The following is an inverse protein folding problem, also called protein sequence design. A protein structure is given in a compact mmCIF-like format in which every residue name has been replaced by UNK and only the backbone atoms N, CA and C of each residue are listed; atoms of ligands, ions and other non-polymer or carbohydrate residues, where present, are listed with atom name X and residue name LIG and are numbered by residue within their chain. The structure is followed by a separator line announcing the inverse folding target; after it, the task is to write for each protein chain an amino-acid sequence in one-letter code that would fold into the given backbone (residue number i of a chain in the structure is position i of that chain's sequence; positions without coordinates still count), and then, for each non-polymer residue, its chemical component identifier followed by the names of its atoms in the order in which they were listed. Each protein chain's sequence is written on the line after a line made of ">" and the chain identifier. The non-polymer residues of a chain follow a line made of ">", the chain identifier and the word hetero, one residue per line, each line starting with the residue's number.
data_IF_819650341143
#
_entry.id   IF_819650341143
#
_cell.length_a   1.000
_cell.length_b   1.000
_cell.length_c   1.000
_cell.angle_alpha   90.00
_cell.angle_beta   90.00
_cell.angle_gamma   90.00
#
_symmetry.space_group_name_H-M   'P 1'
#
loop_
_entity.id
_entity.type
_entity.pdbx_description
1 polymer ?
#
# COMPACT_ATOMS: atom_id res chain seq x y z
N UNK A 1 4.08 6.56 -27.89
CA UNK A 1 4.06 5.39 -28.47
C UNK A 1 5.56 4.56 -27.37
N UNK A 2 4.85 4.10 -26.66
CA UNK A 2 5.66 3.04 -25.60
C UNK A 2 5.75 1.62 -26.43
N UNK A 3 7.01 0.88 -27.19
CA UNK A 3 6.81 0.02 -27.86
C UNK A 3 6.73 -1.55 -26.87
N UNK A 4 5.54 -2.50 -27.38
CA UNK A 4 4.72 -3.66 -26.76
C UNK A 4 5.56 -4.22 -26.44
N UNK A 5 6.35 -4.56 -27.07
CA UNK A 5 7.65 -5.53 -26.53
C UNK A 5 8.80 -4.97 -25.72
N UNK A 6 8.73 -4.26 -25.36
CA UNK A 6 9.26 -3.56 -23.87
C UNK A 6 8.84 -3.55 -23.02
N UNK A 7 7.18 -3.67 -22.46
CA UNK A 7 6.89 -3.48 -21.50
C UNK A 7 7.13 -3.79 -19.99
N UNK A 8 7.89 -5.36 -19.96
CA UNK A 8 8.53 -5.42 -18.61
C UNK A 8 9.34 -4.93 -18.08
N UNK A 9 9.98 -3.67 -19.09
CA UNK A 9 10.98 -3.27 -17.93
C UNK A 9 10.59 -2.16 -17.18
N UNK A 10 9.77 -1.49 -17.15
CA UNK A 10 8.46 -0.63 -15.90
C UNK A 10 8.29 -1.24 -15.00
N UNK A 11 7.74 -2.43 -14.64
CA UNK A 11 7.31 -3.34 -13.12
C UNK A 11 8.76 -3.75 -12.77
N UNK A 12 9.58 -4.45 -13.68
CA UNK A 12 11.08 -4.68 -13.06
C UNK A 12 11.13 -3.27 -12.74
N UNK A 13 11.98 -2.48 -12.75
CA UNK A 13 11.96 -1.40 -12.67
C UNK A 13 11.48 -0.98 -11.07
N UNK A 14 10.29 -0.50 -10.97
CA UNK A 14 9.11 -0.47 -10.27
C UNK A 14 9.29 -1.04 -8.79
N UNK A 15 9.72 -2.66 -9.22
CA UNK A 15 10.15 -3.56 -8.02
C UNK A 15 11.29 -3.38 -7.40
N UNK A 16 12.32 -3.30 -8.02
CA UNK A 16 13.63 -2.58 -7.98
C UNK A 16 13.79 -1.58 -6.98
N UNK A 17 13.02 -0.48 -6.97
CA UNK A 17 13.08 0.47 -6.40
C UNK A 17 12.46 0.11 -5.35
N UNK A 18 10.71 -0.15 -4.61
CA UNK A 18 10.63 -0.70 -4.22
C UNK A 18 11.18 -1.75 -3.21
N UNK A 19 11.84 -2.59 -3.30
CA UNK A 19 12.73 -3.41 -3.29
C UNK A 19 13.82 -2.60 -2.29
N UNK A 20 14.48 -2.23 -2.75
CA UNK A 20 15.18 -1.14 -2.54
C UNK A 20 15.26 -0.36 -1.06
N UNK A 21 14.11 0.43 -1.37
CA UNK A 21 13.77 1.19 -0.33
C UNK A 21 13.28 0.41 0.83
N UNK A 22 12.49 -0.82 0.63
CA UNK A 22 12.12 -1.70 1.62
C UNK A 22 12.95 -2.26 3.00
N UNK A 23 13.94 -2.96 1.79
CA UNK A 23 15.19 -3.36 2.31
C UNK A 23 15.87 -2.45 3.21
N UNK A 24 16.06 -1.02 2.18
CA UNK A 24 17.34 -0.17 2.87
C UNK A 24 16.43 0.25 4.41
N UNK A 25 15.30 0.50 4.56
CA UNK A 25 14.78 0.86 5.84
C UNK A 25 14.68 -0.38 6.70
N UNK A 26 14.42 -2.16 6.03
CA UNK A 26 14.80 -3.15 7.14
C UNK A 26 16.16 -2.82 7.76
N UNK A 27 17.23 -2.87 6.88
CA UNK A 27 18.43 -3.08 6.96
C UNK A 27 18.93 -2.00 8.39
N UNK A 28 18.88 -0.58 7.90
CA UNK A 28 18.94 0.51 8.82
C UNK A 28 18.05 0.62 10.34
N UNK A 29 16.65 0.11 10.29
CA UNK A 29 16.08 0.34 11.19
C UNK A 29 15.68 -1.19 12.24
N UNK A 30 16.21 -2.37 11.56
CA UNK A 30 15.97 -3.73 11.81
C UNK A 30 14.28 -4.07 11.59
N UNK A 31 13.23 -2.77 11.13
CA UNK A 31 12.04 -3.08 11.11
C UNK A 31 11.22 -3.47 10.03
N UNK A 32 10.65 -3.83 10.06
CA UNK A 32 9.74 -4.14 8.70
C UNK A 32 9.35 -2.93 8.42
N UNK A 33 8.96 -2.76 7.33
CA UNK A 33 8.75 -1.46 6.26
C UNK A 33 7.25 -1.75 5.91
N UNK A 34 6.01 -1.53 7.07
CA UNK A 34 4.89 -1.70 6.75
C UNK A 34 4.30 0.01 7.09
N UNK A 35 3.31 0.43 5.49
CA UNK A 35 2.91 1.69 5.95
C UNK A 35 1.78 2.09 7.00
N UNK A 36 1.29 1.27 7.58
CA UNK A 36 -0.13 1.19 8.57
C UNK A 36 0.96 1.17 9.96
N UNK A 37 1.98 0.89 10.08
CA UNK A 37 3.48 0.86 11.15
C UNK A 37 3.86 2.08 11.31
N UNK A 38 4.26 2.87 10.11
CA UNK A 38 4.96 3.47 9.97
C UNK A 38 3.95 5.01 9.96
N UNK A 39 2.83 5.13 9.97
CA UNK A 39 2.04 5.95 9.86
C UNK A 39 1.46 6.08 11.52
N UNK A 40 1.00 4.97 12.09
CA UNK A 40 1.08 4.40 13.32
C UNK A 40 2.03 5.26 14.52
N UNK A 41 3.55 5.46 13.83
CA UNK A 41 4.94 5.73 14.98
C UNK A 41 4.85 7.17 14.87
N UNK A 42 4.63 7.58 13.28
CA UNK A 42 4.31 9.30 13.28
C UNK A 42 3.55 10.22 13.94
N UNK A 43 2.25 9.28 14.16
CA UNK A 43 0.95 9.61 14.83
C UNK A 43 1.32 9.39 16.26
N UNK A 44 2.46 8.88 16.67
CA UNK A 44 3.02 8.45 18.21
C UNK A 44 2.13 7.83 19.22
N UNK A 45 1.40 7.28 18.31
CA UNK A 45 0.34 5.66 18.41
C UNK A 45 1.25 4.75 18.91
N UNK A 46 2.28 4.34 18.18
CA UNK A 46 3.19 3.26 18.84
C UNK A 46 4.67 4.12 18.92
N UNK A 47 5.62 3.65 20.03
CA UNK A 47 6.78 4.19 20.45
C UNK A 47 8.23 3.12 20.00
N UNK A 48 7.56 2.66 18.32
CA UNK A 48 8.35 1.43 18.05
C UNK A 48 9.25 2.13 16.68
N UNK A 49 10.21 2.88 16.97
CA UNK A 49 11.51 3.45 16.66
C UNK A 49 11.23 5.16 16.06
N UNK A 50 12.38 5.34 15.54
CA UNK A 50 12.95 6.86 15.37
C UNK A 50 11.13 7.21 14.69
N UNK A 51 10.49 8.49 15.26
CA UNK A 51 9.44 8.87 14.37
C UNK A 51 10.09 9.67 13.21
N UNK A 52 11.23 10.32 13.21
CA UNK A 52 11.55 11.09 11.90
C UNK A 52 11.96 10.24 10.70
N UNK A 53 12.85 9.29 10.71
CA UNK A 53 12.89 8.34 9.97
C UNK A 53 11.18 7.63 9.43
N UNK A 54 10.04 7.34 10.01
CA UNK A 54 9.34 6.83 9.54
C UNK A 54 8.40 8.17 9.32
N UNK A 55 8.63 9.00 9.73
CA UNK A 55 7.89 10.82 8.75
C UNK A 55 8.62 10.64 7.61
N UNK A 56 9.93 10.64 7.46
CA UNK A 56 10.71 10.67 6.11
C UNK A 56 10.03 9.64 4.98
N UNK A 57 10.57 8.73 5.49
CA UNK A 57 9.75 7.52 4.49
C UNK A 57 8.23 8.25 3.97
N UNK A 58 7.87 7.93 4.92
CA UNK A 58 5.89 8.46 4.60
C UNK A 58 6.04 10.03 3.42
N UNK A 59 6.86 11.00 4.31
CA UNK A 59 7.55 11.63 3.19
C UNK A 59 7.85 11.73 1.54
N UNK A 60 8.24 10.72 1.72
CA UNK A 60 9.02 10.40 0.35
C UNK A 60 8.41 9.46 -0.56
N UNK A 61 7.45 8.93 0.16
CA UNK A 61 6.39 8.32 -0.38
C UNK A 61 5.63 8.69 -1.07
N UNK A 62 4.59 10.06 -0.35
CA UNK A 62 4.13 11.18 -0.77
C UNK A 62 4.28 12.31 -1.98
N UNK A 63 5.71 12.50 -1.49
CA UNK A 63 6.85 13.24 -2.74
C UNK A 63 6.83 12.71 -3.73
N UNK A 64 7.23 11.51 -3.71
CA UNK A 64 7.35 10.64 -5.11
C UNK A 64 6.18 10.32 -5.96
N UNK A 65 5.23 10.30 -5.38
CA UNK A 65 3.90 9.70 -5.59
C UNK A 65 3.48 11.20 -6.60
N UNK A 66 3.09 12.46 -5.83
CA UNK A 66 2.89 13.50 -6.63
C UNK A 66 3.63 13.91 -7.47
N UNK A 67 5.20 14.05 -7.52
CA UNK A 67 6.17 14.40 -8.51
C UNK A 67 5.93 13.43 -9.91
N UNK A 68 5.75 12.38 -9.64
CA UNK A 68 5.13 11.09 -10.55
C UNK A 68 3.97 11.66 -11.83
N UNK A 69 2.43 12.32 -10.63
CA UNK A 69 1.53 12.62 -11.40
C UNK A 69 1.79 14.01 -12.07
N UNK A 70 3.50 15.15 -11.46
CA UNK A 70 3.83 15.91 -12.35
C UNK A 70 4.01 15.82 -13.35
N UNK A 71 5.01 14.67 -13.77
CA UNK A 71 5.21 14.47 -14.89
C UNK A 71 4.62 13.87 -15.27
N UNK A 72 3.68 13.16 -15.38
CA UNK A 72 2.21 12.16 -16.54
C UNK A 72 1.16 12.40 -15.86
N UNK A 73 0.38 13.47 -15.75
CA UNK A 73 -0.76 14.05 -15.36
C UNK A 73 -1.78 12.82 -15.98
N UNK A 74 -2.74 11.74 -14.75
CA UNK A 74 -3.15 10.46 -15.07
C UNK A 74 -4.48 11.62 -14.46
N UNK A 75 -5.52 11.43 -15.55
CA UNK A 75 -6.62 11.54 -15.36
C UNK A 75 -7.15 10.97 -13.96
N UNK A 76 -7.30 11.73 -12.58
CA UNK A 76 -7.82 11.45 -11.63
C UNK A 76 -9.28 11.16 -12.06
N UNK A 77 -9.94 10.19 -11.30
CA UNK A 77 -11.22 10.11 -11.16
C UNK A 77 -11.61 11.21 -10.45
N UNK A 78 -12.87 11.77 -10.82
CA UNK A 78 -13.63 12.90 -10.41
C UNK A 78 -13.98 12.50 -8.87
N UNK A 79 -13.41 12.99 -7.57
CA UNK A 79 -14.17 12.43 -6.25
C UNK A 79 -15.75 13.43 -6.34
N UNK A 80 -16.57 12.83 -6.85
CA UNK A 80 -18.19 12.90 -6.86
C UNK A 80 -18.05 12.66 -4.80
N UNK A 81 -19.12 14.08 -4.49
CA UNK A 81 -18.96 14.36 -3.30
C UNK A 81 -19.95 13.74 -2.54
N UNK A 82 -20.62 12.64 -3.10
CA UNK A 82 -21.36 11.69 -2.66
C UNK A 82 -20.46 10.39 -1.94
N UNK A 83 -19.64 10.30 -3.13
CA UNK A 83 -18.30 8.87 -2.67
C UNK A 83 -17.83 9.89 -1.13
N UNK A 84 -17.88 10.79 -0.53
CA UNK A 84 -17.10 11.02 0.44
C UNK A 84 -16.97 10.10 1.99
N UNK A 85 -18.73 9.96 2.13
CA UNK A 85 -19.04 9.36 3.48
C UNK A 85 -18.24 8.07 3.59
N UNK A 86 -18.81 7.29 1.81
CA UNK A 86 -18.31 6.36 1.76
C UNK A 86 -16.74 6.10 1.99
N UNK A 87 -15.69 6.87 1.78
CA UNK A 87 -14.67 6.81 1.68
C UNK A 87 -13.77 7.24 3.08
N UNK A 88 -14.58 7.73 3.60
CA UNK A 88 -13.99 7.84 5.14
C UNK A 88 -14.51 6.57 6.20
N UNK A 89 -15.73 5.73 5.81
CA UNK A 89 -15.86 4.73 6.35
C UNK A 89 -14.86 3.71 6.07
N UNK A 90 -14.79 3.59 4.58
CA UNK A 90 -14.01 2.52 4.17
C UNK A 90 -12.43 2.17 4.52
N UNK A 91 -12.00 3.59 5.26
CA UNK A 91 -10.62 4.15 5.49
C UNK A 91 -10.61 3.85 6.75
N UNK A 92 -11.50 4.15 7.86
CA UNK A 92 -11.26 3.40 8.96
C UNK A 92 -11.57 2.08 9.26
N UNK A 93 -12.70 1.81 8.56
CA UNK A 93 -12.52 -0.05 8.20
C UNK A 93 -11.17 -0.31 8.10
N UNK A 94 -10.74 -0.10 7.02
CA UNK A 94 -9.32 -0.75 6.41
C UNK A 94 -8.38 -0.18 7.51
N UNK A 95 -8.32 0.60 8.78
CA UNK A 95 -7.16 1.49 9.40
C UNK A 95 -7.47 0.00 10.80
N UNK A 96 -8.61 0.16 11.09
CA UNK A 96 -9.11 -0.91 12.12
C UNK A 96 -8.54 -2.57 11.85
N UNK A 97 -9.14 -3.02 10.47
CA UNK A 97 -8.46 -4.24 10.05
C UNK A 97 -7.31 -4.77 10.06
N UNK A 98 -6.27 -3.35 9.22
CA UNK A 98 -5.22 -3.63 9.76
C UNK A 98 -4.03 -3.95 10.85
N UNK A 99 -5.25 -3.13 11.92
CA UNK A 99 -4.70 -3.04 13.35
C UNK A 99 -4.65 -4.49 14.03
N UNK A 100 -6.03 -4.74 13.96
CA UNK A 100 -6.66 -6.44 14.13
C UNK A 100 -5.86 -7.38 13.72
N UNK A 101 -5.07 -7.03 12.28
CA UNK A 101 -4.60 -8.10 11.13
C UNK A 101 -3.12 -7.83 11.65
N UNK A 102 -2.26 -7.25 13.00
CA UNK A 102 -1.04 -7.07 13.27
C UNK A 102 0.08 -6.56 12.06
N UNK A 103 -0.55 -5.90 11.50
CA UNK A 103 0.23 -5.63 10.00
C UNK A 103 -0.99 -5.00 8.62
N UNK A 104 -0.04 -4.44 7.40
CA UNK A 104 -1.39 -4.55 6.06
C UNK A 104 -0.15 -4.89 5.44
N UNK A 105 -1.44 -4.85 4.30
CA UNK A 105 -0.39 -5.93 2.84
C UNK A 105 0.93 -5.41 2.47
N UNK A 106 1.45 -3.55 2.61
CA UNK A 106 2.35 -3.78 2.11
C UNK A 106 3.86 -4.28 2.87
N UNK A 107 3.50 -4.66 4.36
CA UNK A 107 4.39 -5.01 5.71
C UNK A 107 4.34 -6.67 5.67
N UNK A 108 2.77 -7.21 5.26
CA UNK A 108 2.74 -8.49 4.97
C UNK A 108 3.16 -9.29 3.47
N UNK A 109 2.82 -9.00 2.57
CA UNK A 109 3.26 -8.86 1.39
C UNK A 109 4.36 -8.59 0.78
N UNK A 110 5.35 -7.20 0.57
CA UNK A 110 6.38 -6.79 0.18
C UNK A 110 7.65 -7.25 0.98
N UNK A 111 7.46 -7.42 2.58
CA UNK A 111 8.76 -7.63 3.24
C UNK A 111 8.18 -9.20 3.79
N UNK A 112 6.97 -9.30 3.82
CA UNK A 112 6.36 -10.57 4.76
C UNK A 112 6.68 -12.05 3.85
N UNK A 113 6.68 -11.95 2.36
CA UNK A 113 7.07 -12.86 1.39
C UNK A 113 8.29 -12.63 1.21
N UNK A 114 9.24 -11.60 1.28
CA UNK A 114 10.62 -11.66 0.90
C UNK A 114 10.87 -12.57 1.90
N UNK A 115 10.56 -12.47 2.79
CA UNK A 115 11.45 -13.30 4.43
C UNK A 115 10.48 -14.36 4.39
N UNK A 116 10.19 -14.77 3.56
CA UNK A 116 9.58 -16.59 3.45
C UNK A 116 8.56 -17.06 4.50
N UNK A 117 7.75 -16.05 4.97
CA UNK A 117 7.35 -16.33 6.42
C UNK A 117 5.57 -16.80 6.36
N UNK A 118 5.19 -17.93 6.65
CA UNK A 118 4.40 -18.92 6.77
C UNK A 118 2.89 -17.80 6.98
N UNK A 119 2.98 -17.13 7.97
CA UNK A 119 1.79 -16.59 8.67
C UNK A 119 1.76 -15.33 7.60
N UNK A 120 2.44 -14.33 6.93
CA UNK A 120 2.62 -13.55 6.09
C UNK A 120 2.08 -14.09 4.84
N UNK A 121 2.57 -15.29 4.30
CA UNK A 121 1.64 -15.89 3.15
C UNK A 121 0.38 -16.36 2.92
N UNK A 122 -0.20 -16.67 4.81
CA UNK A 122 -1.58 -16.60 4.75
C UNK A 122 -2.30 -15.27 5.15
N UNK A 123 -1.92 -14.17 5.79
CA UNK A 123 -2.16 -13.20 5.96
C UNK A 123 -2.36 -12.06 4.26
N UNK A 124 -1.43 -12.53 3.48
CA UNK A 124 -1.95 -11.59 1.87
C UNK A 124 -2.66 -12.36 1.27
N UNK A 125 -2.52 -14.02 0.83
CA UNK A 125 -3.57 -14.56 0.40
C UNK A 125 -5.13 -14.33 1.17
N UNK A 126 -5.30 -14.30 2.72
CA UNK A 126 -6.86 -13.61 3.02
C UNK A 126 -6.94 -12.04 2.71
N UNK A 127 -5.95 -11.13 2.58
CA UNK A 127 -6.39 -9.90 1.99
C UNK A 127 -6.77 -9.86 0.26
N UNK A 128 -5.99 -10.58 -0.51
CA UNK A 128 -6.67 -10.53 -1.44
C UNK A 128 -7.51 -11.05 -1.75
N UNK A 129 -7.92 -12.65 -1.24
CA UNK A 129 -8.84 -12.84 -1.58
C UNK A 129 -10.49 -12.06 -0.82
N UNK A 130 -10.65 -11.72 -0.27
CA UNK A 130 -11.08 -10.32 0.01
C UNK A 130 -11.54 -9.43 -0.66
N UNK A 131 -10.06 -8.76 -0.60
CA UNK A 131 -10.48 -7.47 -1.94
C UNK A 131 -11.16 -8.14 -3.41
N UNK A 132 -10.87 -9.55 -3.84
CA UNK A 132 -11.22 -9.58 -5.02
C UNK A 132 -13.08 -10.00 -4.64
N UNK A 133 -13.35 -10.65 -3.66
CA UNK A 133 -14.89 -10.59 -2.97
C UNK A 133 -15.26 -9.66 -2.83
N UNK A 134 -15.05 -8.49 -2.27
CA UNK A 134 -15.30 -7.25 -2.45
C UNK A 134 -15.63 -6.58 -3.42
N UNK A 135 -14.83 -6.62 -4.19
CA UNK A 135 -14.77 -6.11 -5.69
C UNK A 135 -15.88 -6.68 -6.47
N UNK A 136 -16.15 -8.20 -6.38
CA UNK A 136 -16.69 -9.25 -7.64
C UNK A 136 -18.36 -8.67 -6.83
N UNK A 137 -18.87 -8.77 -5.18
CA UNK A 137 -19.77 -8.48 -4.60
C UNK A 137 -20.54 -7.12 -5.38
N UNK A 138 -19.55 -5.90 -4.76
CA UNK A 138 -19.97 -4.78 -5.67
C UNK A 138 -20.20 -4.37 -6.49
N UNK A 139 -19.69 -5.10 -7.49
CA UNK A 139 -19.60 -5.32 -8.95
C UNK A 139 -21.13 -5.97 -9.52
N UNK A 140 -21.76 -6.89 -8.61
CA UNK A 140 -22.79 -7.75 -8.43
C UNK A 140 -23.84 -7.19 -8.35
N UNK A 141 -23.65 -5.99 -7.22
CA UNK A 141 -25.08 -5.26 -6.49
C UNK A 141 -24.88 -3.98 -7.44
N UNK A 142 -24.31 -3.33 -7.82
CA UNK A 142 -24.03 -2.20 -8.74
C UNK A 142 -24.76 -2.50 -10.04
N UNK A 143 -25.06 -3.50 -10.67
CA UNK A 143 -24.86 -4.15 -12.18
C UNK A 143 -23.72 -3.84 -12.84
N UNK A 144 -22.94 -4.88 -13.43
CA UNK A 144 -21.64 -4.97 -14.18
C UNK A 144 -22.17 -3.97 -15.37
N UNK A 145 -21.51 -2.58 -15.28
CA UNK A 145 -20.83 -2.11 -16.49
C UNK A 145 -18.94 -2.16 -16.38
N UNK A 146 -18.96 -2.89 -17.89
CA UNK A 146 -17.61 -3.21 -18.23
C UNK A 146 -17.19 -1.18 -18.13
#
# INVERSE_FOLDING_TARGET
>A
MTLPSLAWYWPVIGGLMIGTAAGGFLLLTGRIAGVSGLLANTLGLSSAGDRSLSALFLAGLLVASGLALAVKPISLPSLSISATPLLVLAGLLVGFGTRLGSGCTSGHGVCGLARLSPRSMVATGVFMLMGMATVAVVRMMIGGGT
#
